data_IF_577503497972
#
_entry.id   IF_577503497972
#
_cell.length_a   1.000
_cell.length_b   1.000
_cell.length_c   1.000
_cell.angle_alpha   90.00
_cell.angle_beta   90.00
_cell.angle_gamma   90.00
#
_symmetry.space_group_name_H-M   'P 1'
#
loop_
_entity.id
_entity.type
_entity.pdbx_description
1 polymer ?
#
# COMPACT_ATOMS: atom_id res chain seq x y z
N UNK A 1 21.33 0.43 -14.77
CA UNK A 1 20.02 -0.23 -14.23
C UNK A 1 19.01 0.40 -13.36
N UNK A 2 17.57 1.08 -14.04
CA UNK A 2 17.29 1.71 -13.19
C UNK A 2 16.35 0.92 -11.94
N UNK A 3 16.92 1.54 -10.69
CA UNK A 3 16.43 0.79 -9.44
C UNK A 3 14.90 1.40 -9.64
N UNK A 4 14.28 0.26 -9.48
CA UNK A 4 13.06 0.62 -9.42
C UNK A 4 12.47 0.83 -7.71
N UNK A 5 11.58 1.78 -7.55
CA UNK A 5 11.32 2.15 -6.04
C UNK A 5 9.61 1.59 -6.40
N UNK A 6 9.15 0.89 -5.18
CA UNK A 6 7.97 0.29 -4.99
C UNK A 6 7.22 1.26 -3.41
N UNK A 7 5.84 1.16 -3.52
CA UNK A 7 5.36 1.41 -2.53
C UNK A 7 4.64 0.13 -1.84
N UNK A 8 5.09 -0.36 -0.54
CA UNK A 8 4.29 -1.63 -0.32
C UNK A 8 2.79 -1.21 0.02
N UNK A 9 1.81 -1.90 -0.50
CA UNK A 9 -0.01 -1.65 0.46
C UNK A 9 0.35 -2.48 1.53
N UNK A 10 -0.72 -2.47 2.71
CA UNK A 10 -1.04 -2.53 3.66
C UNK A 10 -1.03 -4.50 3.88
N UNK A 11 -1.54 -4.66 2.93
CA UNK A 11 -1.57 -6.09 2.14
C UNK A 11 -0.59 -7.48 2.61
N UNK A 12 0.73 -6.25 1.82
CA UNK A 12 1.49 -7.66 1.81
C UNK A 12 2.27 -7.59 3.13
N UNK A 13 1.87 -6.54 4.37
CA UNK A 13 2.73 -6.55 5.57
C UNK A 13 1.37 -7.25 6.31
N UNK A 14 0.24 -7.45 6.27
CA UNK A 14 -0.10 -8.42 6.98
C UNK A 14 -0.37 -9.51 6.59
N UNK A 15 -0.16 -9.93 5.17
CA UNK A 15 0.29 -11.63 4.99
C UNK A 15 1.65 -12.21 5.54
N UNK A 16 2.62 -10.97 6.17
CA UNK A 16 3.57 -11.77 6.76
C UNK A 16 2.78 -12.42 8.48
N UNK A 17 2.13 -11.53 9.10
CA UNK A 17 1.41 -11.72 10.11
C UNK A 17 0.07 -13.09 9.89
N UNK A 18 -0.39 -13.16 8.87
CA UNK A 18 -0.68 -14.49 8.80
C UNK A 18 0.00 -15.28 8.24
N UNK A 19 1.24 -15.73 7.91
CA UNK A 19 1.78 -16.98 6.94
C UNK A 19 1.41 -17.11 5.88
N UNK A 20 1.01 -16.01 4.99
CA UNK A 20 0.61 -16.04 3.85
C UNK A 20 2.11 -16.17 3.03
N UNK A 21 2.22 -16.86 2.23
CA UNK A 21 3.39 -16.82 1.22
C UNK A 21 3.13 -15.49 0.44
N UNK A 22 4.71 -15.14 0.47
CA UNK A 22 4.85 -13.83 -0.26
C UNK A 22 5.81 -14.17 -1.67
N UNK A 23 5.74 -14.35 -2.74
CA UNK A 23 6.99 -14.24 -3.84
C UNK A 23 7.48 -13.13 -3.78
N UNK A 24 8.77 -13.19 -2.65
CA UNK A 24 10.03 -11.82 -1.95
C UNK A 24 10.46 -11.99 -3.54
N UNK A 25 10.81 -12.90 -4.48
CA UNK A 25 11.86 -13.03 -5.55
C UNK A 25 10.96 -11.78 -6.17
N UNK A 26 9.88 -11.46 -6.15
CA UNK A 26 8.99 -10.68 -6.94
C UNK A 26 9.29 -9.10 -6.44
N UNK A 27 9.63 -8.68 -4.88
CA UNK A 27 9.87 -7.32 -4.71
C UNK A 27 10.87 -6.58 -4.70
N UNK A 28 11.30 -5.55 -5.32
CA UNK A 28 12.02 -4.75 -5.55
C UNK A 28 12.91 -4.21 -4.26
N UNK A 29 14.09 -3.79 -4.84
CA UNK A 29 15.78 -4.15 -3.98
C UNK A 29 15.20 -2.59 -2.82
N UNK A 30 14.45 -1.59 -3.52
CA UNK A 30 14.16 -0.12 -2.80
C UNK A 30 12.45 -0.14 -2.18
N UNK A 31 11.98 0.04 -1.00
CA UNK A 31 10.61 -0.36 -0.48
C UNK A 31 10.22 0.93 0.21
N UNK A 32 8.84 1.52 0.18
CA UNK A 32 8.58 2.33 1.44
C UNK A 32 7.19 2.03 0.95
N UNK A 33 6.68 2.57 2.22
CA UNK A 33 4.95 2.54 2.81
C UNK A 33 4.71 3.81 2.77
N UNK A 34 3.18 3.81 2.84
CA UNK A 34 2.37 5.36 2.83
C UNK A 34 2.20 5.52 4.18
N UNK A 35 1.98 6.96 5.01
CA UNK A 35 1.52 7.03 5.79
C UNK A 35 0.27 6.46 6.34
N UNK A 36 -0.83 6.47 5.18
CA UNK A 36 -1.87 5.81 5.18
C UNK A 36 -1.93 4.10 5.77
N UNK A 37 -0.40 3.48 5.11
CA UNK A 37 -0.35 2.20 5.41
C UNK A 37 -0.01 1.82 6.86
N UNK A 38 0.81 2.72 6.92
CA UNK A 38 1.35 3.13 8.87
C UNK A 38 -0.01 3.40 9.63
N UNK A 39 -0.88 3.54 8.99
CA UNK A 39 -2.13 4.71 9.92
C UNK A 39 -2.69 3.05 10.23
N UNK A 40 -2.77 2.17 8.99
CA UNK A 40 -3.93 1.13 9.14
C UNK A 40 -3.46 -0.12 9.95
N UNK A 41 -1.95 -0.26 10.25
CA UNK A 41 -0.79 -1.30 10.57
C UNK A 41 -1.01 -0.22 12.34
N UNK A 42 -1.13 0.97 12.69
CA UNK A 42 -1.70 0.89 14.06
C UNK A 42 -3.08 1.17 14.33
N UNK A 43 -4.38 1.00 13.40
CA UNK A 43 -5.15 0.99 13.89
C UNK A 43 -5.60 -0.55 14.05
N UNK A 44 -4.84 -1.64 13.28
CA UNK A 44 -5.15 -2.81 13.56
C UNK A 44 -4.55 -3.30 14.67
N UNK A 45 -3.51 -2.84 15.32
CA UNK A 45 -2.75 -3.25 16.94
C UNK A 45 -4.01 -2.75 17.96
N UNK A 46 -3.94 -0.86 18.01
CA UNK A 46 -5.16 -0.65 18.62
C UNK A 46 -6.57 -0.99 19.05
N UNK A 47 -6.94 -1.96 17.82
CA UNK A 47 -8.30 -2.74 17.49
C UNK A 47 -8.14 -4.45 17.92
N UNK A 48 -7.28 -4.77 18.44
CA UNK A 48 -7.09 -6.26 18.38
C UNK A 48 -7.45 -6.38 20.38
N UNK A 49 -8.04 -7.81 20.34
CA UNK A 49 -8.47 -7.71 21.90
C UNK A 49 -8.11 -8.77 22.12
N UNK A 50 -7.23 -9.89 21.40
CA UNK A 50 -6.20 -10.81 22.07
C UNK A 50 -4.97 -10.48 21.99
N UNK A 51 -4.53 -11.05 23.46
CA UNK A 51 -2.67 -10.15 23.76
C UNK A 51 -1.70 -10.91 22.32
N UNK A 52 -2.15 -12.27 21.88
CA UNK A 52 -1.58 -12.94 21.20
C UNK A 52 -1.17 -12.30 19.80
N UNK A 53 -2.54 -11.63 19.06
CA UNK A 53 -2.76 -10.94 18.05
C UNK A 53 -2.28 -9.66 18.29
N UNK A 54 -2.64 -9.01 19.32
CA UNK A 54 -1.61 -7.68 19.38
C UNK A 54 -0.03 -7.81 19.23
N UNK A 55 0.61 -8.53 20.00
CA UNK A 55 1.30 -9.20 19.90
C UNK A 55 2.43 -9.27 18.52
N UNK A 56 1.84 -9.95 17.70
CA UNK A 56 1.97 -10.04 16.38
C UNK A 56 2.05 -8.74 15.45
N UNK A 57 0.56 -8.06 15.80
CA UNK A 57 0.77 -6.79 15.21
C UNK A 57 1.59 -5.82 15.40
N UNK A 58 2.23 -5.93 16.37
CA UNK A 58 3.25 -4.96 16.73
C UNK A 58 4.41 -4.97 16.02
N UNK A 59 4.93 -6.88 16.45
CA UNK A 59 5.89 -6.95 15.54
C UNK A 59 6.13 -6.76 14.24
N UNK A 60 4.85 -6.81 13.51
CA UNK A 60 4.65 -6.29 12.27
C UNK A 60 5.03 -4.40 12.06
N UNK A 61 4.36 -3.75 13.10
CA UNK A 61 4.77 -2.45 12.62
C UNK A 61 6.18 -2.07 13.48
N UNK A 62 6.66 -2.90 13.76
CA UNK A 62 8.15 -2.42 14.34
C UNK A 62 9.15 -3.18 13.20
N UNK A 63 8.76 -3.96 12.98
CA UNK A 63 9.37 -4.57 11.60
C UNK A 63 9.91 -3.15 10.21
N UNK A 64 8.27 -2.86 10.31
CA UNK A 64 8.42 -1.76 9.24
C UNK A 64 9.16 0.18 10.06
N UNK A 65 9.28 -0.28 11.18
CA UNK A 65 10.28 0.94 11.79
C UNK A 65 10.83 1.61 11.17
N UNK A 66 12.18 1.37 10.55
CA UNK A 66 13.02 1.85 9.33
C UNK A 66 12.55 2.10 8.06
N UNK A 67 11.32 1.39 7.88
CA UNK A 67 10.86 1.74 6.19
C UNK A 67 10.45 3.23 6.31
N UNK A 68 10.89 4.19 5.15
CA UNK A 68 10.37 5.36 5.21
C UNK A 68 8.54 5.16 4.81
N UNK A 69 8.14 6.17 5.40
CA UNK A 69 6.73 6.12 5.62
C UNK A 69 6.55 7.53 4.93
N UNK A 70 6.08 7.01 3.33
CA UNK A 70 5.78 8.34 2.61
C UNK A 70 4.33 9.33 2.75
N UNK A 71 4.90 10.76 2.79
CA UNK A 71 3.37 11.85 3.54
C UNK A 71 2.36 11.54 2.23
N UNK A 72 0.81 12.07 2.78
CA UNK A 72 0.11 12.29 1.78
C UNK A 72 0.45 13.40 1.49
N UNK A 73 0.95 14.48 -0.03
CA UNK A 73 1.94 15.42 -0.50
C UNK A 73 0.58 16.29 -1.03
N UNK A 74 0.51 17.59 -1.32
CA UNK A 74 -0.72 18.55 -2.09
C UNK A 74 -0.34 17.24 -3.79
N UNK A 75 0.80 16.66 -4.19
CA UNK A 75 0.76 16.12 -5.52
C UNK A 75 0.18 14.65 -4.94
N UNK A 76 0.29 14.13 -4.11
CA UNK A 76 -0.85 13.08 -4.56
C UNK A 76 -2.05 13.71 -4.34
N UNK A 77 -2.30 14.57 -3.32
CA UNK A 77 -3.52 15.16 -3.52
C UNK A 77 -4.72 15.60 -5.38
N UNK A 78 -3.66 15.30 -5.79
CA UNK A 78 -4.21 15.98 -7.49
C UNK A 78 -4.13 14.29 -8.18
N UNK A 79 -2.95 13.31 -7.92
CA UNK A 79 -3.43 12.25 -8.42
C UNK A 79 -4.42 11.96 -7.86
N UNK A 80 -4.71 11.56 -6.77
CA UNK A 80 -6.28 11.16 -6.03
C UNK A 80 -7.52 11.47 -6.44
N UNK A 81 -7.43 13.12 -6.85
CA UNK A 81 -8.65 13.36 -7.60
C UNK A 81 -8.79 13.20 -8.71
N UNK A 82 -7.86 13.42 -9.42
CA UNK A 82 -7.84 12.52 -11.29
C UNK A 82 -8.29 10.82 -10.93
N UNK A 83 -7.74 10.03 -10.34
CA UNK A 83 -7.75 8.58 -9.92
C UNK A 83 -9.65 8.59 -9.75
N UNK A 84 -9.69 9.70 -9.04
CA UNK A 84 -10.98 9.18 -8.34
C UNK A 84 -11.92 9.46 -9.51
N UNK A 85 -12.27 9.95 -10.11
CA UNK A 85 -12.62 11.16 -11.47
C UNK A 85 -12.99 9.71 -12.54
N UNK A 86 -11.66 9.04 -12.72
CA UNK A 86 -11.53 8.48 -13.83
C UNK A 86 -11.95 6.94 -13.37
N UNK A 87 -11.87 6.30 -11.80
CA UNK A 87 -12.59 5.38 -11.76
C UNK A 87 -13.86 5.90 -11.91
N UNK A 88 -14.65 6.56 -11.65
CA UNK A 88 -16.69 7.02 -11.39
C UNK A 88 -16.79 7.17 -13.12
N UNK A 89 -16.32 7.92 -14.07
CA UNK A 89 -16.20 7.68 -15.24
C UNK A 89 -16.32 6.41 -15.91
N UNK A 90 -15.66 5.43 -15.79
CA UNK A 90 -15.68 4.12 -15.76
C UNK A 90 -16.30 3.27 -15.01
N UNK A 91 -17.30 3.53 -13.63
CA UNK A 91 -18.33 2.77 -12.98
C UNK A 91 -17.68 1.98 -12.17
N UNK A 92 -16.53 2.67 -12.03
CA UNK A 92 -15.23 1.47 -10.90
C UNK A 92 -15.29 1.70 -9.72
N UNK A 93 -14.77 1.11 -8.77
CA UNK A 93 -14.66 1.39 -7.29
C UNK A 93 -13.23 0.87 -6.48
N UNK A 94 -12.92 1.72 -6.02
CA UNK A 94 -11.52 1.00 -4.86
C UNK A 94 -11.42 1.72 -3.58
N UNK A 95 -11.35 0.98 -2.51
CA UNK A 95 -11.39 1.45 -1.36
C UNK A 95 -10.68 2.88 -1.16
N UNK A 96 -10.92 4.00 -0.45
CA UNK A 96 -10.33 4.87 -0.11
C UNK A 96 -9.15 5.15 0.03
N UNK A 97 -8.60 4.29 1.21
CA UNK A 97 -7.08 4.20 1.29
C UNK A 97 -6.19 3.49 0.15
N UNK A 98 -6.56 2.63 -0.18
CA UNK A 98 -6.43 1.93 -1.90
C UNK A 98 -5.66 3.51 -2.62
N UNK A 99 -6.57 3.87 -2.60
CA UNK A 99 -6.96 5.41 -3.57
C UNK A 99 -5.95 6.17 -3.03
N UNK A 100 -5.67 6.54 -2.05
CA UNK A 100 -4.76 7.27 -1.45
C UNK A 100 -2.93 6.49 -1.14
N UNK A 101 -3.16 5.12 -1.52
CA UNK A 101 -1.70 4.52 -1.22
C UNK A 101 -1.07 4.44 -2.82
N UNK A 102 -2.29 4.32 -3.86
CA UNK A 102 -1.93 4.72 -5.70
C UNK A 102 -1.65 6.25 -4.97
N UNK A 103 -2.12 7.23 -5.24
CA UNK A 103 -1.67 8.25 -5.50
C UNK A 103 -0.23 8.93 -4.87
N UNK A 104 -0.25 8.08 -3.83
CA UNK A 104 1.14 8.69 -2.98
C UNK A 104 2.14 8.26 -3.95
N UNK A 105 2.05 6.62 -4.49
CA UNK A 105 2.89 5.57 -5.52
C UNK A 105 3.12 6.73 -6.93
N UNK A 106 1.59 7.06 -7.13
CA UNK A 106 1.88 8.01 -8.56
C UNK A 106 2.73 9.43 -8.22
N UNK A 107 2.67 10.18 -7.20
CA UNK A 107 3.62 11.58 -6.85
C UNK A 107 4.38 11.07 -6.63
N UNK A 108 5.11 9.75 -6.34
CA UNK A 108 6.24 9.43 -6.18
C UNK A 108 7.33 8.77 -7.55
N UNK A 109 6.69 8.94 -8.03
CA UNK A 109 6.49 7.87 -9.45
C UNK A 109 7.34 6.20 -8.86
N UNK A 110 6.53 6.04 -8.45
CA UNK A 110 6.43 4.43 -7.57
C UNK A 110 5.50 3.88 -7.90
N UNK A 111 5.63 2.10 -8.63
CA UNK A 111 4.58 1.04 -8.54
C UNK A 111 4.80 0.42 -7.04
N UNK A 112 3.43 0.20 -7.27
CA UNK A 112 2.93 -0.68 -5.73
C UNK A 112 2.61 -1.86 -5.78
N UNK A 113 3.22 -2.68 -4.27
CA UNK A 113 3.12 -4.12 -4.23
C UNK A 113 2.18 -4.76 -3.53
N UNK A 114 1.34 -5.11 -3.76
CA UNK A 114 0.19 -6.01 -3.39
C UNK A 114 -0.29 -7.64 -3.91
N UNK A 115 -0.75 -7.77 -2.54
CA UNK A 115 -1.02 -9.46 -2.46
C UNK A 115 -2.46 -9.67 -3.23
N UNK A 116 -3.55 -8.74 -3.30
CA UNK A 116 -4.48 -8.85 -3.48
C UNK A 116 -5.61 -7.79 -4.92
N UNK A 117 -6.18 -8.07 -5.21
CA UNK A 117 -6.90 -7.65 -6.37
C UNK A 117 -7.27 -5.83 -6.15
N UNK A 118 -7.18 -5.57 -4.96
CA UNK A 118 -7.57 -4.08 -4.74
C UNK A 118 -7.00 -2.87 -5.76
N UNK A 119 -6.52 -2.98 -5.94
CA UNK A 119 -5.43 -2.45 -6.84
C UNK A 119 -6.18 -2.19 -8.28
N UNK A 120 -6.40 -3.48 -9.22
CA UNK A 120 -6.56 -3.79 -10.25
C UNK A 120 -7.33 -2.43 -11.18
N UNK A 121 -8.47 -1.89 -10.29
CA UNK A 121 -9.22 -0.73 -10.63
C UNK A 121 -8.66 0.16 -10.94
N UNK A 122 -7.52 0.48 -9.98
CA UNK A 122 -7.20 1.89 -9.62
C UNK A 122 -6.10 1.89 -11.50
N UNK A 123 -5.63 0.37 -11.36
CA UNK A 123 -4.24 0.68 -12.50
C UNK A 123 -4.65 0.45 -13.80
N UNK A 124 -6.30 -0.20 -13.96
CA UNK A 124 -7.19 0.11 -15.69
C UNK A 124 -6.92 1.71 -15.60
N UNK A 125 -7.39 2.38 -14.91
CA UNK A 125 -7.69 4.21 -15.15
C UNK A 125 -6.68 4.85 -15.24
N UNK A 126 -5.61 4.49 -15.17
CA UNK A 126 -3.77 4.85 -14.91
C UNK A 126 -3.14 5.09 -13.65
N UNK A 127 -3.58 4.44 -12.74
CA UNK A 127 -2.69 4.12 -11.75
C UNK A 127 -1.18 4.22 -12.05
N UNK A 128 -0.56 3.55 -10.73
CA UNK A 128 0.88 3.14 -10.70
C UNK A 128 0.53 1.86 -11.25
N UNK A 129 1.16 1.32 -12.24
CA UNK A 129 1.91 -0.16 -11.82
C UNK A 129 1.50 -1.31 -10.87
N UNK A 130 1.00 -1.97 -11.04
CA UNK A 130 1.37 -3.26 -9.59
C UNK A 130 1.77 -4.38 -9.55
N UNK A 131 2.72 -4.29 -8.96
CA UNK A 131 3.74 -5.48 -8.85
C UNK A 131 3.04 -6.84 -7.42
N UNK A 132 2.34 -7.80 -8.30
CA UNK A 132 1.89 -9.27 -7.20
C UNK A 132 2.79 -9.79 -6.90
N UNK A 133 2.50 -10.05 -5.54
CA UNK A 133 3.33 -10.72 -4.02
C UNK A 133 2.89 -12.04 -3.92
#
# INVERSE_FOLDING_TARGET
>A
MVTRRALLDTSVLIAAESGRPLRTESLPDQTAVSVVTLAELHAGVLAATETVTRARRLATLDAISAVEALPVTAEAARHWATLRIRLAEEGRRAKINDLWIAAVASANGMDVVSQDDDFDAIEIVGGPAVIRV
#
